data_IF_277315636681
#
_entry.id   IF_277315636681
#
_cell.length_a   1.000
_cell.length_b   1.000
_cell.length_c   1.000
_cell.angle_alpha   90.00
_cell.angle_beta   90.00
_cell.angle_gamma   90.00
#
_symmetry.space_group_name_H-M   'P 1'
#
loop_
_entity.id
_entity.type
_entity.pdbx_description
1 polymer ?
#
# COMPACT_ATOMS: atom_id res chain seq x y z
N UNK A 1 -35.63 13.07 -75.65
CA UNK A 1 -34.84 14.20 -76.21
C UNK A 1 -33.45 14.26 -75.67
N UNK A 2 -32.32 14.22 -76.05
CA UNK A 2 -31.08 14.93 -75.76
C UNK A 2 -30.41 15.38 -74.02
N UNK A 3 -29.66 15.34 -73.85
CA UNK A 3 -28.27 15.27 -73.94
C UNK A 3 -27.16 15.00 -73.27
N UNK A 4 -26.47 13.82 -73.07
CA UNK A 4 -25.03 14.17 -73.57
C UNK A 4 -24.39 15.31 -72.82
N UNK A 5 -23.36 14.23 -72.34
CA UNK A 5 -21.76 14.09 -72.19
C UNK A 5 -21.24 15.19 -71.15
N UNK A 6 -20.42 14.95 -69.92
CA UNK A 6 -19.20 15.07 -70.16
C UNK A 6 -18.10 14.58 -68.93
N UNK A 7 -17.39 13.40 -69.52
CA UNK A 7 -16.30 12.87 -68.68
C UNK A 7 -15.54 13.77 -68.41
N UNK A 8 -15.21 14.18 -67.50
CA UNK A 8 -13.89 15.13 -66.79
C UNK A 8 -13.30 14.26 -66.01
N UNK A 9 -12.11 13.00 -66.81
CA UNK A 9 -11.20 12.83 -65.97
C UNK A 9 -10.09 13.99 -64.74
N UNK A 10 -10.36 13.38 -63.58
CA UNK A 10 -9.51 13.91 -62.54
C UNK A 10 -8.28 12.95 -62.13
N UNK A 11 -7.13 13.11 -62.77
CA UNK A 11 -6.58 12.68 -61.92
C UNK A 11 -5.92 12.91 -61.12
N UNK A 12 -5.68 12.62 -59.69
CA UNK A 12 -5.87 13.12 -58.30
C UNK A 12 -4.44 12.00 -58.42
N UNK A 13 -3.52 12.67 -58.57
CA UNK A 13 -1.94 12.31 -58.24
C UNK A 13 -1.73 11.77 -55.93
N UNK A 14 -2.27 11.26 -56.05
CA UNK A 14 -1.44 10.80 -54.68
C UNK A 14 0.31 10.84 -54.40
N UNK A 15 0.19 11.85 -53.86
CA UNK A 15 1.48 12.22 -53.26
C UNK A 15 2.01 11.63 -52.06
N UNK A 16 2.04 10.36 -51.92
CA UNK A 16 2.21 9.47 -50.98
C UNK A 16 3.67 10.16 -50.08
N UNK A 17 3.16 11.50 -49.10
CA UNK A 17 4.20 11.56 -48.34
C UNK A 17 4.71 10.25 -47.15
N UNK A 18 6.22 10.01 -47.70
CA UNK A 18 6.87 9.01 -46.87
C UNK A 18 6.66 9.57 -45.73
N UNK A 19 5.86 9.56 -44.84
CA UNK A 19 6.50 9.75 -42.82
C UNK A 19 7.80 8.90 -42.62
N UNK A 20 8.97 9.37 -43.03
CA UNK A 20 9.85 8.74 -42.24
C UNK A 20 9.96 8.99 -40.47
N UNK A 21 8.83 7.99 -40.00
CA UNK A 21 9.07 7.56 -38.79
C UNK A 21 10.39 7.73 -38.12
N UNK A 22 10.63 8.63 -37.55
CA UNK A 22 12.11 8.61 -37.17
C UNK A 22 11.84 7.40 -36.01
N UNK A 23 11.91 6.64 -35.96
CA UNK A 23 12.28 5.26 -35.18
C UNK A 23 13.02 6.12 -33.68
N UNK A 24 12.21 6.88 -32.92
CA UNK A 24 12.42 7.11 -31.47
C UNK A 24 12.97 5.64 -31.12
N UNK A 25 14.23 5.61 -30.76
CA UNK A 25 15.06 4.63 -30.18
C UNK A 25 14.03 4.58 -28.70
N UNK A 26 13.74 3.26 -28.28
CA UNK A 26 13.18 3.19 -26.76
C UNK A 26 13.90 3.50 -26.09
N UNK A 27 13.77 4.80 -25.24
CA UNK A 27 14.97 5.32 -24.29
C UNK A 27 15.51 3.87 -23.41
N UNK A 28 16.90 4.00 -23.65
CA UNK A 28 17.75 3.07 -23.49
C UNK A 28 16.86 2.73 -21.53
N UNK A 29 17.19 1.64 -21.20
CA UNK A 29 16.05 1.51 -19.93
C UNK A 29 17.77 1.54 -18.97
N UNK A 30 18.00 2.81 -18.48
CA UNK A 30 18.67 2.82 -17.38
C UNK A 30 18.15 1.96 -16.03
N UNK A 31 18.89 0.83 -15.64
CA UNK A 31 18.42 0.42 -15.02
C UNK A 31 17.33 1.46 -13.72
N UNK A 32 16.00 1.07 -13.55
CA UNK A 32 15.48 2.22 -12.74
C UNK A 32 15.92 2.39 -11.85
N UNK A 33 16.23 2.86 -10.96
CA UNK A 33 17.12 3.22 -9.47
C UNK A 33 15.72 3.01 -8.84
N UNK A 34 15.79 2.39 -8.11
CA UNK A 34 14.25 1.90 -7.07
C UNK A 34 14.69 2.82 -6.01
N UNK A 35 13.79 4.29 -6.12
CA UNK A 35 13.85 5.49 -5.27
C UNK A 35 12.85 5.17 -3.88
N UNK A 36 13.14 5.61 -3.10
CA UNK A 36 12.20 5.95 -2.08
C UNK A 36 10.73 6.07 -2.40
N UNK A 37 10.86 7.33 -2.79
CA UNK A 37 9.41 7.91 -3.74
C UNK A 37 8.56 6.89 -4.15
N UNK A 38 9.42 6.39 -5.35
CA UNK A 38 8.84 5.07 -6.20
C UNK A 38 8.21 3.91 -5.50
N UNK A 39 8.81 3.74 -3.97
CA UNK A 39 8.83 2.70 -2.83
C UNK A 39 7.15 3.07 -2.49
N UNK A 40 7.44 4.24 -1.86
CA UNK A 40 6.03 5.22 -1.07
C UNK A 40 4.94 4.98 -2.46
N UNK A 41 4.78 5.20 -3.49
CA UNK A 41 3.90 5.63 -3.96
C UNK A 41 3.19 3.96 -4.52
N UNK A 42 4.25 2.67 -4.73
CA UNK A 42 3.58 1.58 -4.85
C UNK A 42 3.00 1.24 -3.77
N UNK A 43 3.85 1.41 -2.10
CA UNK A 43 3.19 -0.15 -1.14
C UNK A 43 1.98 1.17 -0.79
N UNK A 44 1.57 2.61 -1.02
CA UNK A 44 0.48 3.42 -0.58
C UNK A 44 -0.63 2.90 -1.60
N UNK A 45 -0.08 2.24 -2.78
CA UNK A 45 -1.89 2.13 -3.20
C UNK A 45 -2.04 0.65 -2.70
N UNK A 46 -1.61 -0.23 -2.35
CA UNK A 46 -1.78 -1.64 -1.95
C UNK A 46 -1.91 -2.28 -0.73
N UNK A 47 -1.73 -0.69 0.29
CA UNK A 47 -1.67 -1.36 1.96
C UNK A 47 -2.64 -1.45 2.52
N UNK A 48 -2.89 -2.80 3.16
CA UNK A 48 -4.41 -3.07 3.70
C UNK A 48 -4.51 -2.20 4.75
N UNK A 49 -3.49 -1.31 5.75
CA UNK A 49 -3.92 -0.70 6.68
C UNK A 49 -4.33 1.01 6.32
N UNK A 50 -4.16 1.32 4.92
CA UNK A 50 -4.89 2.37 4.04
C UNK A 50 -6.04 1.90 3.72
N UNK A 51 -6.64 0.76 3.17
CA UNK A 51 -7.68 0.47 3.04
C UNK A 51 -8.95 0.23 4.53
N UNK A 52 -8.14 -0.10 5.26
CA UNK A 52 -9.06 -0.50 6.74
C UNK A 52 -9.45 1.04 7.12
N UNK A 53 -8.49 2.00 7.16
CA UNK A 53 -8.63 3.05 7.70
C UNK A 53 -9.53 4.02 6.79
N UNK A 54 -8.80 3.86 5.77
CA UNK A 54 -10.65 4.46 4.25
C UNK A 54 -11.85 3.53 5.04
N UNK A 55 -12.03 2.69 5.26
CA UNK A 55 -13.08 1.99 5.28
C UNK A 55 -13.58 2.54 6.86
N UNK A 56 -12.49 2.86 7.98
CA UNK A 56 -13.55 3.30 8.73
C UNK A 56 -13.45 4.59 8.92
N UNK A 57 -13.06 5.23 8.52
CA UNK A 57 -13.92 6.96 7.87
C UNK A 57 -15.12 7.05 7.06
N UNK A 58 -15.52 5.98 5.85
CA UNK A 58 -16.77 5.95 5.05
C UNK A 58 -17.47 5.12 6.64
N UNK A 59 -17.45 4.66 7.29
CA UNK A 59 -18.23 4.04 8.44
C UNK A 59 -18.41 5.08 9.48
N UNK A 60 -17.61 6.04 9.61
CA UNK A 60 -17.94 6.89 10.63
C UNK A 60 -18.37 7.80 10.27
N UNK A 61 -18.91 8.48 8.85
CA UNK A 61 -19.86 9.24 7.86
C UNK A 61 -20.80 8.30 8.08
N UNK A 62 -21.33 7.54 7.48
CA UNK A 62 -22.19 6.58 7.51
C UNK A 62 -22.89 6.85 9.19
N UNK A 63 -22.19 6.71 10.17
CA UNK A 63 -23.03 6.70 11.55
C UNK A 63 -23.14 8.34 11.92
N UNK A 64 -22.37 9.22 11.28
CA UNK A 64 -23.22 10.78 11.35
C UNK A 64 -24.08 10.54 10.57
N UNK A 65 -24.27 10.43 9.78
CA UNK A 65 -25.77 10.24 9.02
C UNK A 65 -26.52 9.84 9.90
N UNK A 66 -26.36 8.66 10.22
CA UNK A 66 -27.71 7.77 11.00
C UNK A 66 -27.68 8.53 12.47
N UNK A 67 -27.14 9.05 13.03
CA UNK A 67 -26.85 10.02 14.30
C UNK A 67 -28.10 11.34 13.75
N UNK A 68 -28.12 11.43 12.64
CA UNK A 68 -29.31 12.33 12.31
C UNK A 68 -30.52 11.89 11.78
N UNK A 69 -30.60 10.98 12.01
CA UNK A 69 -32.03 10.21 12.14
C UNK A 69 -32.73 10.62 13.03
N UNK A 70 -34.28 10.62 12.62
CA UNK A 70 -35.51 10.61 13.83
C UNK A 70 -35.72 9.46 14.24
N UNK A 71 -36.15 9.16 15.37
CA UNK A 71 -36.49 7.78 15.75
C UNK A 71 -37.77 7.59 14.72
N UNK A 72 -38.35 6.22 14.61
CA UNK A 72 -38.93 5.36 13.64
C UNK A 72 -40.65 5.71 14.31
N UNK A 73 -41.60 6.04 13.65
CA UNK A 73 -43.10 5.56 14.50
C UNK A 73 -42.98 3.95 14.71
N UNK A 74 -43.72 3.70 15.97
CA UNK A 74 -43.67 2.55 16.26
C UNK A 74 -45.67 2.68 16.46
N UNK A 75 -46.15 0.99 15.77
CA UNK A 75 -47.60 0.87 15.03
C UNK A 75 -47.25 0.19 16.64
N UNK A 76 -48.85 -0.17 17.63
CA UNK A 76 -48.84 -1.37 18.02
C UNK A 76 -50.19 -1.34 18.55
N UNK A 77 -50.30 -2.81 18.29
CA UNK A 77 -51.49 -3.89 18.00
C UNK A 77 -51.95 -4.65 19.49
N UNK A 78 -52.41 -4.28 20.66
CA UNK A 78 -53.05 -4.94 21.49
C UNK A 78 -54.04 -5.74 21.43
N UNK A 79 -54.20 -6.89 21.73
CA UNK A 79 -55.30 -7.77 21.49
C UNK A 79 -55.68 -8.40 23.10
N UNK A 80 -56.56 -7.85 23.87
CA UNK A 80 -56.72 -8.89 25.26
C UNK A 80 -58.11 -9.19 25.29
N UNK A 81 -58.56 -10.33 26.39
CA UNK A 81 -59.46 -10.93 26.61
C UNK A 81 -60.16 -11.52 25.27
N UNK A 82 -59.20 -12.27 24.34
CA UNK A 82 -59.50 -12.82 23.37
C UNK A 82 -59.57 -14.69 23.78
N UNK A 83 -59.36 -14.94 24.69
CA UNK A 83 -59.80 -16.40 25.15
C UNK A 83 -59.51 -16.30 26.54
N UNK A 84 -60.82 -16.88 27.39
CA UNK A 84 -60.83 -17.31 28.79
C UNK A 84 -62.22 -17.88 29.39
N UNK A 85 -62.52 -17.92 30.37
CA UNK A 85 -63.44 -18.61 30.84
C UNK A 85 -64.59 -17.74 31.93
N UNK A 86 -65.71 -18.07 32.03
CA UNK A 86 -67.01 -17.09 32.50
C UNK A 86 -67.13 -16.14 31.25
N UNK A 87 -67.52 -15.20 32.23
CA UNK A 87 -67.96 -13.60 31.12
C UNK A 87 -67.08 -13.67 30.27
N UNK A 88 -65.61 -13.54 29.93
CA UNK A 88 -64.66 -13.58 29.00
C UNK A 88 -64.39 -14.85 27.91
N UNK A 89 -66.28 -15.60 27.74
CA UNK A 89 -65.24 -16.80 27.14
C UNK A 89 -65.34 -16.99 25.54
N UNK A 90 -64.90 -17.15 25.53
CA UNK A 90 -64.61 -17.12 23.32
C UNK A 90 -64.20 -15.32 23.35
N UNK A 91 -64.01 -15.03 22.08
CA UNK A 91 -63.95 -13.78 21.21
C UNK A 91 -65.10 -12.44 21.62
N UNK A 92 -65.90 -12.82 22.47
CA UNK A 92 -66.75 -11.98 22.58
C UNK A 92 -66.78 -10.58 23.53
N UNK A 93 -65.49 -11.03 24.73
CA UNK A 93 -65.15 -9.42 25.17
C UNK A 93 -64.02 -9.38 24.58
N UNK A 94 -63.47 -9.69 23.53
CA UNK A 94 -62.14 -9.53 23.06
C UNK A 94 -61.59 -7.95 22.96
N UNK A 95 -61.21 -7.49 23.15
CA UNK A 95 -60.81 -5.85 23.08
C UNK A 95 -59.58 -5.29 22.62
N UNK A 96 -59.52 -4.59 21.07
CA UNK A 96 -58.25 -4.62 20.19
C UNK A 96 -57.78 -2.99 20.41
N UNK A 97 -56.94 -3.02 20.96
CA UNK A 97 -56.25 -1.42 20.99
C UNK A 97 -55.11 -1.25 19.39
N UNK A 98 -55.39 -0.19 18.95
CA UNK A 98 -54.59 -0.04 17.57
C UNK A 98 -53.79 1.73 18.85
N UNK A 99 -52.91 1.25 18.80
CA UNK A 99 -52.07 2.47 18.47
C UNK A 99 -50.79 2.87 17.83
N UNK A 100 -50.62 4.08 17.46
CA UNK A 100 -49.32 5.05 17.20
C UNK A 100 -48.22 6.18 18.23
N UNK A 101 -47.21 5.46 18.40
CA UNK A 101 -46.16 5.83 19.25
C UNK A 101 -44.86 6.77 18.35
N UNK A 102 -45.47 8.10 18.33
CA UNK A 102 -44.76 9.05 17.72
C UNK A 102 -43.31 9.64 18.47
N UNK A 103 -41.59 8.71 18.73
CA UNK A 103 -41.49 9.75 20.26
C UNK A 103 -40.65 11.00 19.76
N UNK A 104 -40.62 11.85 20.32
CA UNK A 104 -40.40 12.91 20.31
C UNK A 104 -38.73 13.70 20.99
N UNK A 105 -38.23 13.59 20.41
CA UNK A 105 -36.87 14.04 20.62
C UNK A 105 -36.52 16.01 21.07
N UNK A 106 -36.75 15.93 22.41
CA UNK A 106 -36.59 17.20 22.77
C UNK A 106 -35.61 17.75 23.62
N UNK A 107 -34.99 18.93 23.62
CA UNK A 107 -33.86 19.30 24.74
C UNK A 107 -32.29 19.27 23.79
N UNK A 108 -32.25 19.13 22.41
CA UNK A 108 -31.52 19.20 21.71
C UNK A 108 -30.28 17.59 21.39
N UNK A 109 -31.14 16.77 22.11
CA UNK A 109 -30.67 15.10 22.29
C UNK A 109 -30.24 14.77 20.59
N UNK A 110 -30.64 15.46 19.40
CA UNK A 110 -30.26 15.03 18.01
C UNK A 110 -29.19 16.11 18.14
N UNK A 111 -29.02 17.25 18.34
CA UNK A 111 -28.13 17.93 17.65
C UNK A 111 -26.51 17.43 18.43
N UNK A 112 -26.98 16.94 20.06
CA UNK A 112 -25.73 16.91 20.41
C UNK A 112 -25.46 15.26 19.86
N UNK A 113 -26.21 14.17 19.30
CA UNK A 113 -25.36 12.93 18.93
C UNK A 113 -25.08 13.28 17.73
N UNK A 114 -25.72 14.75 17.23
CA UNK A 114 -24.99 15.00 15.54
C UNK A 114 -23.19 15.23 15.88
N UNK A 115 -23.15 15.65 16.69
CA UNK A 115 -22.26 16.46 17.51
C UNK A 115 -20.80 15.72 17.69
N UNK A 116 -21.36 14.97 18.74
CA UNK A 116 -20.52 13.67 18.72
C UNK A 116 -20.08 12.84 17.43
N UNK A 117 -20.95 12.50 16.78
CA UNK A 117 -20.86 11.85 15.46
C UNK A 117 -19.96 12.73 14.46
N UNK A 118 -20.22 13.87 14.58
CA UNK A 118 -18.88 14.59 14.20
C UNK A 118 -17.74 14.41 14.34
N UNK A 119 -17.45 14.68 16.12
CA UNK A 119 -15.97 14.51 16.52
C UNK A 119 -15.43 13.09 16.49
N UNK A 120 -16.11 12.41 16.14
CA UNK A 120 -15.74 10.98 15.34
C UNK A 120 -15.28 10.38 14.37
N UNK A 121 -15.88 11.34 13.36
CA UNK A 121 -15.48 11.30 11.89
C UNK A 121 -14.03 12.33 11.64
N UNK A 122 -13.95 13.44 12.52
CA UNK A 122 -12.76 13.94 12.50
C UNK A 122 -12.11 13.37 13.11
N UNK A 123 -12.23 12.32 14.23
CA UNK A 123 -11.10 11.26 14.97
C UNK A 123 -10.64 10.50 13.60
N UNK A 124 -11.74 9.65 12.85
CA UNK A 124 -11.35 8.59 11.57
C UNK A 124 -10.41 9.29 10.81
N UNK A 125 -10.71 10.90 10.59
CA UNK A 125 -9.74 11.34 9.71
C UNK A 125 -8.10 11.43 9.76
N UNK A 126 -8.04 11.97 11.53
CA UNK A 126 -6.47 11.99 11.87
C UNK A 126 -6.60 10.46 12.23
N UNK A 127 -6.74 9.74 12.54
CA UNK A 127 -6.09 8.03 12.68
C UNK A 127 -6.26 7.63 11.08
N UNK A 128 -6.50 8.02 10.03
CA UNK A 128 -6.30 7.62 8.58
C UNK A 128 -5.10 8.53 8.45
N UNK A 129 -4.43 9.75 8.78
CA UNK A 129 -3.53 10.30 8.15
C UNK A 129 -2.74 9.69 8.79
N UNK A 130 -2.51 9.46 10.38
CA UNK A 130 -1.49 8.37 11.30
C UNK A 130 -0.61 6.64 10.73
N UNK A 131 -2.06 6.73 10.29
CA UNK A 131 -1.53 4.90 9.39
C UNK A 131 -0.99 5.44 8.28
N UNK A 132 -1.11 6.39 7.81
CA UNK A 132 -0.01 6.77 6.16
C UNK A 132 1.34 7.40 6.26
N UNK A 133 0.99 8.46 7.88
CA UNK A 133 2.06 8.58 8.26
C UNK A 133 3.00 7.37 8.64
N UNK A 134 2.63 6.41 9.69
CA UNK A 134 2.88 5.10 10.15
C UNK A 134 3.94 4.50 9.21
N UNK A 135 2.68 4.15 7.84
CA UNK A 135 3.41 3.24 6.31
C UNK A 135 4.72 3.62 5.79
N UNK A 136 4.41 5.11 5.80
CA UNK A 136 5.65 6.37 5.26
C UNK A 136 6.90 6.03 5.99
N UNK A 137 7.10 5.91 7.36
CA UNK A 137 8.18 5.38 8.47
C UNK A 137 8.06 4.12 8.01
N UNK A 138 7.45 3.48 8.09
CA UNK A 138 7.70 1.58 7.58
C UNK A 138 8.76 1.53 6.37
N UNK A 139 7.61 2.41 5.15
CA UNK A 139 8.91 2.07 3.87
C UNK A 139 10.05 2.68 4.08
N UNK A 140 9.90 3.91 4.62
CA UNK A 140 11.61 4.58 4.60
C UNK A 140 12.60 3.90 5.19
N UNK A 141 12.24 3.37 6.59
CA UNK A 141 13.45 2.48 7.45
C UNK A 141 13.72 1.22 7.11
N UNK A 142 12.56 0.26 6.06
CA UNK A 142 13.27 -0.60 5.63
C UNK A 142 13.91 -0.74 3.76
N UNK A 143 13.70 0.60 3.36
CA UNK A 143 14.81 1.10 2.27
C UNK A 143 15.94 1.63 3.01
N UNK A 144 15.75 2.37 3.70
CA UNK A 144 17.11 2.26 4.25
C UNK A 144 17.82 1.29 4.87
N UNK A 145 17.73 0.25 5.35
CA UNK A 145 17.87 -1.10 5.58
C UNK A 145 18.65 -1.31 4.34
N UNK A 146 17.86 -1.93 3.62
CA UNK A 146 18.08 -2.35 2.04
C UNK A 146 19.31 -1.42 1.62
N UNK A 147 19.27 -0.14 1.08
CA UNK A 147 20.29 0.44 0.61
C UNK A 147 21.55 0.60 1.47
N UNK A 148 21.42 0.01 2.78
CA UNK A 148 22.53 0.48 3.88
C UNK A 148 23.51 -1.22 3.75
N UNK A 149 22.36 -2.39 3.61
CA UNK A 149 22.69 -3.71 3.29
C UNK A 149 23.97 -3.82 1.85
N UNK A 150 23.07 -3.31 0.85
CA UNK A 150 24.20 -2.83 -0.50
C UNK A 150 25.12 -2.24 -0.13
N UNK A 151 25.25 -0.95 0.36
CA UNK A 151 26.12 -0.70 0.77
C UNK A 151 27.31 -1.34 1.28
N UNK A 152 27.12 -1.96 2.38
CA UNK A 152 27.83 -3.32 3.25
C UNK A 152 29.08 -4.61 2.41
N UNK A 153 27.83 -4.62 1.15
CA UNK A 153 28.26 -5.36 0.41
C UNK A 153 29.56 -5.16 -0.82
N UNK A 154 29.44 -3.58 -0.83
CA UNK A 154 30.16 -2.99 -1.65
C UNK A 154 31.78 -2.93 -0.99
N UNK A 155 31.23 -2.59 0.84
CA UNK A 155 32.91 -2.36 1.30
C UNK A 155 33.76 -3.67 1.11
N UNK A 156 32.48 -4.95 1.59
CA UNK A 156 32.75 -5.94 2.36
C UNK A 156 33.87 -6.82 0.88
N UNK A 157 33.21 -6.62 -0.67
CA UNK A 157 34.21 -7.09 -1.22
C UNK A 157 35.63 -6.31 -1.97
N UNK A 158 35.65 -4.89 -1.19
CA UNK A 158 36.51 -4.41 -1.26
C UNK A 158 37.21 -4.40 -0.18
N UNK A 159 37.32 -4.88 0.70
CA UNK A 159 38.07 -5.83 1.85
C UNK A 159 38.61 -6.76 1.40
N UNK A 160 37.77 -7.72 0.83
CA UNK A 160 38.07 -8.86 0.05
C UNK A 160 39.33 -9.08 -0.71
N UNK A 161 39.13 -8.12 -1.77
CA UNK A 161 40.28 -7.57 -2.62
C UNK A 161 41.31 -6.98 -2.19
N UNK A 162 41.56 -6.34 -1.04
CA UNK A 162 42.73 -5.62 -0.66
C UNK A 162 43.31 -6.76 0.22
N UNK A 163 42.59 -7.83 1.25
CA UNK A 163 43.30 -9.26 1.59
C UNK A 163 44.02 -9.98 0.93
N UNK A 164 42.76 -10.08 -0.04
CA UNK A 164 43.38 -11.44 -1.07
C UNK A 164 45.15 -10.74 -2.11
N UNK A 165 44.62 -9.41 -2.32
CA UNK A 165 46.02 -8.73 -2.78
C UNK A 165 47.28 -8.70 -2.06
N UNK A 166 46.71 -8.60 -0.11
CA UNK A 166 48.02 -8.47 0.67
C UNK A 166 48.28 -10.09 0.79
N UNK A 167 47.58 -11.05 1.04
CA UNK A 167 48.00 -12.23 0.43
C UNK A 167 49.02 -12.85 -0.48
N UNK A 168 48.42 -12.52 -1.54
CA UNK A 168 49.20 -12.42 -3.25
C UNK A 168 50.59 -12.05 -2.92
N UNK A 169 50.64 -10.79 -2.19
CA UNK A 169 52.02 -9.93 -1.94
C UNK A 169 52.90 -10.92 -0.94
N UNK A 170 52.73 -11.27 0.19
CA UNK A 170 52.84 -12.12 1.05
C UNK A 170 53.80 -13.27 0.58
N UNK A 171 52.59 -13.79 -0.04
CA UNK A 171 52.82 -15.48 -0.99
C UNK A 171 54.54 -15.35 -1.68
N UNK A 172 54.07 -14.04 -2.48
CA UNK A 172 55.55 -13.67 -3.61
C UNK A 172 56.74 -13.44 -3.10
N UNK A 173 56.77 -12.96 -1.62
CA UNK A 173 57.89 -12.49 -0.60
C UNK A 173 58.35 -13.63 -0.03
N UNK A 174 57.63 -15.03 0.43
CA UNK A 174 57.87 -16.05 0.93
C UNK A 174 58.46 -16.83 -0.07
N UNK A 175 57.88 -17.21 -1.21
CA UNK A 175 58.46 -17.53 -2.03
C UNK A 175 59.70 -17.30 -2.87
N UNK A 176 59.78 -15.77 -2.42
CA UNK A 176 61.50 -15.12 -3.06
C UNK A 176 62.41 -15.42 -1.78
N UNK A 177 62.26 -15.88 -0.61
CA UNK A 177 62.64 -16.33 0.03
C UNK A 177 63.14 -14.28 1.04
N UNK A 178 62.42 -13.74 1.03
CA UNK A 178 62.04 -12.53 1.39
C UNK A 178 61.02 -12.29 2.55
N UNK A 179 60.71 -13.16 2.85
CA UNK A 179 59.31 -13.10 4.44
C UNK A 179 59.10 -14.46 4.76
N UNK A 180 59.03 -14.47 6.04
CA UNK A 180 58.51 -15.70 6.55
C UNK A 180 57.46 -16.21 6.40
N UNK A 181 57.90 -17.63 6.12
CA UNK A 181 55.90 -18.72 6.18
C UNK A 181 54.69 -18.38 7.06
N UNK A 182 55.08 -17.67 7.98
CA UNK A 182 53.82 -17.16 9.05
C UNK A 182 53.20 -15.98 8.47
N UNK A 183 53.83 -15.39 7.76
CA UNK A 183 53.14 -13.73 7.41
C UNK A 183 52.20 -14.27 6.23
N UNK A 184 52.83 -15.15 5.07
CA UNK A 184 51.83 -15.80 3.93
C UNK A 184 50.63 -16.23 4.81
N UNK A 185 50.65 -17.21 6.18
CA UNK A 185 49.50 -17.40 7.15
C UNK A 185 48.61 -16.86 7.72
N UNK A 186 49.49 -15.24 7.93
CA UNK A 186 48.58 -14.45 8.49
C UNK A 186 47.51 -13.65 7.43
N UNK A 187 48.53 -13.69 6.40
CA UNK A 187 47.43 -12.87 5.17
C UNK A 187 46.40 -13.57 4.80
N UNK A 188 46.62 -15.26 4.73
CA UNK A 188 45.75 -15.92 4.39
C UNK A 188 43.92 -16.34 5.13
N UNK A 189 44.60 -16.15 6.45
CA UNK A 189 43.28 -16.00 7.75
C UNK A 189 42.69 -15.00 7.56
N UNK A 190 43.62 -13.53 7.19
CA UNK A 190 42.70 -12.63 6.92
C UNK A 190 41.89 -12.28 5.61
N UNK A 191 42.66 -12.74 4.67
CA UNK A 191 41.63 -13.10 3.52
C UNK A 191 40.67 -14.33 3.77
N UNK A 192 40.34 -15.13 4.14
CA UNK A 192 39.50 -16.12 3.83
C UNK A 192 38.28 -15.41 5.71
N UNK A 193 38.82 -14.54 6.23
CA UNK A 193 37.72 -13.65 6.92
C UNK A 193 37.18 -13.02 6.15
N UNK A 194 37.74 -12.21 5.36
CA UNK A 194 37.38 -11.23 4.37
C UNK A 194 35.86 -11.63 3.35
N UNK A 195 36.73 -13.21 2.79
CA UNK A 195 35.51 -13.41 2.30
C UNK A 195 34.47 -13.80 2.59
N UNK A 196 34.47 -14.31 3.93
CA UNK A 196 33.48 -15.01 5.03
C UNK A 196 32.46 -13.95 4.96
N UNK A 197 33.27 -12.63 5.72
CA UNK A 197 32.20 -11.16 5.93
C UNK A 197 31.90 -10.89 4.30
N UNK A 198 32.19 -11.05 3.29
CA UNK A 198 32.19 -10.75 1.69
C UNK A 198 30.32 -11.70 2.20
N UNK A 199 30.13 -13.11 1.89
CA UNK A 199 29.33 -14.01 1.49
C UNK A 199 27.81 -13.61 2.69
N UNK A 200 28.73 -13.27 3.82
CA UNK A 200 27.38 -12.57 4.76
C UNK A 200 26.38 -11.59 4.17
N UNK A 201 27.82 -10.08 4.27
CA UNK A 201 27.21 -9.25 3.68
C UNK A 201 26.24 -9.23 2.54
N UNK A 202 26.64 -10.16 1.33
CA UNK A 202 25.38 -10.51 0.18
C UNK A 202 24.34 -11.42 0.56
N UNK A 203 24.56 -11.87 1.69
CA UNK A 203 22.85 -12.27 2.38
C UNK A 203 22.60 -11.85 3.10
N UNK A 204 23.01 -10.90 3.57
CA UNK A 204 21.90 -9.62 4.43
C UNK A 204 21.29 -8.85 3.53
N UNK A 205 22.07 -8.42 2.46
CA UNK A 205 21.38 -7.44 1.38
C UNK A 205 20.16 -8.31 0.50
N UNK A 206 20.29 -9.83 0.69
CA UNK A 206 19.04 -10.54 -0.38
C UNK A 206 18.02 -10.85 0.87
N UNK A 207 18.76 -10.59 1.87
CA UNK A 207 17.27 -10.90 3.29
C UNK A 207 16.49 -9.01 3.07
N UNK A 208 17.23 -8.12 2.91
CA UNK A 208 16.85 -6.64 3.49
C UNK A 208 15.70 -6.25 1.85
N UNK A 209 16.42 -6.81 0.73
CA UNK A 209 15.92 -6.67 -0.40
C UNK A 209 14.38 -7.36 -0.01
N UNK A 210 14.35 -8.67 0.28
CA UNK A 210 12.90 -9.42 0.38
C UNK A 210 12.32 -8.98 1.30
N UNK A 211 12.71 -8.89 1.99
CA UNK A 211 12.12 -7.41 3.29
C UNK A 211 11.15 -6.31 2.31
N UNK A 212 11.92 -5.58 1.41
CA UNK A 212 11.40 -4.13 1.11
C UNK A 212 10.87 -5.27 -0.02
N UNK A 213 10.80 -6.21 -0.82
CA UNK A 213 9.81 -6.65 -2.04
C UNK A 213 8.53 -7.03 -1.03
N UNK A 214 8.27 -7.22 0.47
CA UNK A 214 7.04 -7.92 1.15
C UNK A 214 6.29 -6.71 1.34
N UNK A 215 6.49 -5.60 1.00
CA UNK A 215 6.20 -4.17 1.61
C UNK A 215 5.67 -3.70 0.57
N UNK A 216 5.86 -3.44 -0.71
CA UNK A 216 5.54 -2.86 -1.83
C UNK A 216 5.04 -4.22 -2.95
#
# INVERSE_FOLDING_TARGET
MHRVIAALLAVTFCASIAQAQTATSPPSANPSIFTLDRARSVAGGTSPSIDAASADMRAATAARTVAGLRPNPEIQVQSENVAGSGQYRGVRSAETTAGLALPIELGGKRSARIAVADSRSDRARIDAAIALADLNLRISQIYIEAAAAERRVDIARQQAEIAGNAFRAARVRVTAGAGAPIDQQRADVLRINAEVGLERAVREAEVARGNLARLI
#
